data_IF_917039973786
#
_entry.id   IF_917039973786
#
_cell.length_a   1.000
_cell.length_b   1.000
_cell.length_c   1.000
_cell.angle_alpha   90.00
_cell.angle_beta   90.00
_cell.angle_gamma   90.00
#
_symmetry.space_group_name_H-M   'P 1'
#
loop_
_entity.id
_entity.type
_entity.pdbx_description
1 polymer ?
#
# COMPACT_ATOMS: atom_id res chain seq x y z
N UNK A 1 15.20 5.70 26.25
CA UNK A 1 15.53 4.35 27.71
C UNK A 1 16.33 5.48 28.86
N UNK A 2 17.90 5.99 28.20
CA UNK A 2 19.03 6.24 28.82
C UNK A 2 19.03 7.17 28.35
N UNK A 3 18.91 8.82 28.52
CA UNK A 3 18.76 9.97 27.82
C UNK A 3 20.60 10.52 27.57
N UNK A 4 21.15 10.03 29.32
CA UNK A 4 22.28 10.26 29.73
C UNK A 4 23.25 9.96 28.74
N UNK A 5 23.35 8.06 28.42
CA UNK A 5 23.96 7.49 27.41
C UNK A 5 24.41 8.22 25.86
N UNK A 6 23.21 8.78 25.70
CA UNK A 6 22.64 9.49 24.20
C UNK A 6 22.61 10.38 23.99
N UNK A 7 22.94 11.38 25.29
CA UNK A 7 22.52 12.99 24.79
C UNK A 7 24.09 13.42 24.16
N UNK A 8 25.33 12.70 24.16
CA UNK A 8 26.56 13.18 23.42
C UNK A 8 26.32 12.99 22.31
N UNK A 9 26.12 14.12 21.43
CA UNK A 9 25.99 14.24 20.01
C UNK A 9 27.70 13.57 19.35
N UNK A 10 28.04 12.87 20.11
CA UNK A 10 29.41 12.18 19.85
C UNK A 10 29.63 10.59 18.95
N UNK A 11 28.09 10.08 19.38
CA UNK A 11 28.14 9.19 19.04
C UNK A 11 27.00 9.05 17.23
N UNK A 12 27.55 9.44 16.66
CA UNK A 12 27.00 9.53 15.24
C UNK A 12 26.76 8.16 14.60
N UNK A 13 25.64 7.63 15.04
CA UNK A 13 25.21 6.41 14.80
C UNK A 13 24.91 6.27 13.32
N UNK A 14 24.75 6.95 12.73
CA UNK A 14 24.44 6.70 11.32
C UNK A 14 25.80 6.35 10.48
N UNK A 15 26.70 6.84 10.88
CA UNK A 15 28.19 6.61 10.57
C UNK A 15 28.41 5.30 11.00
N UNK A 16 28.27 4.63 12.16
CA UNK A 16 28.08 4.00 13.34
C UNK A 16 27.18 2.56 12.44
N UNK A 17 26.17 3.04 11.43
CA UNK A 17 25.58 1.88 11.24
C UNK A 17 25.46 1.79 9.59
N UNK A 18 26.65 2.22 9.06
CA UNK A 18 27.44 2.18 7.53
C UNK A 18 28.32 1.30 7.56
N UNK A 19 29.48 1.02 8.89
CA UNK A 19 30.01 0.65 8.68
C UNK A 19 29.93 -1.12 8.54
N UNK A 20 30.40 -1.85 7.53
CA UNK A 20 30.64 -3.10 7.47
C UNK A 20 31.34 -3.84 8.75
N UNK A 21 31.38 -3.49 10.07
CA UNK A 21 32.32 -3.31 11.01
C UNK A 21 31.50 -4.42 12.09
N UNK A 22 31.18 -5.69 11.69
CA UNK A 22 30.64 -7.03 12.69
C UNK A 22 31.23 -6.94 13.73
N UNK A 23 32.61 -6.27 14.50
CA UNK A 23 32.88 -6.07 15.40
C UNK A 23 31.47 -4.80 16.57
N UNK A 24 31.64 -3.92 15.39
CA UNK A 24 30.60 -2.76 16.34
C UNK A 24 29.61 -3.34 16.72
N UNK A 25 28.65 -4.00 15.30
CA UNK A 25 27.40 -4.87 15.98
C UNK A 25 27.16 -6.06 16.85
N UNK A 26 28.50 -6.53 17.00
CA UNK A 26 28.58 -6.95 18.45
C UNK A 26 28.53 -6.11 19.77
N UNK A 27 28.93 -5.42 19.43
CA UNK A 27 29.42 -4.45 20.74
C UNK A 27 28.25 -3.59 21.36
N UNK A 28 27.51 -3.39 19.64
CA UNK A 28 25.71 -3.02 20.36
C UNK A 28 24.90 -3.85 20.93
N UNK A 29 24.91 -4.93 20.30
CA UNK A 29 24.49 -5.93 20.67
C UNK A 29 24.67 -6.50 22.53
N UNK A 30 25.64 -6.28 22.70
CA UNK A 30 26.55 -6.62 24.13
C UNK A 30 25.40 -5.61 25.01
N UNK A 31 25.70 -4.26 24.32
CA UNK A 31 25.24 -3.14 25.23
C UNK A 31 23.56 -3.25 25.50
N UNK A 32 22.86 -3.44 24.49
CA UNK A 32 21.48 -3.25 24.23
C UNK A 32 20.92 -4.75 25.26
N UNK A 33 21.64 -5.85 25.14
CA UNK A 33 21.34 -7.49 24.89
C UNK A 33 20.12 -7.14 26.69
N UNK A 34 20.99 -6.89 27.79
CA UNK A 34 20.63 -7.06 29.12
C UNK A 34 19.42 -6.35 29.46
N UNK A 35 18.91 -5.41 28.19
CA UNK A 35 18.18 -4.17 28.27
C UNK A 35 16.87 -4.33 27.41
N UNK A 36 17.05 -5.29 26.44
CA UNK A 36 16.15 -5.91 25.27
C UNK A 36 15.81 -7.78 25.81
N UNK A 37 14.80 -7.72 26.33
CA UNK A 37 14.07 -9.13 25.93
C UNK A 37 13.69 -9.01 25.20
N UNK A 38 14.05 -9.94 24.26
CA UNK A 38 13.19 -10.65 22.93
C UNK A 38 13.15 -12.12 22.41
N UNK A 39 12.25 -12.63 22.63
CA UNK A 39 11.99 -13.67 22.06
C UNK A 39 11.45 -13.94 20.57
N UNK A 40 11.55 -15.00 19.98
CA UNK A 40 11.32 -14.94 18.97
C UNK A 40 10.27 -15.70 19.01
N UNK A 41 8.89 -15.64 18.18
CA UNK A 41 7.64 -16.59 18.10
C UNK A 41 8.52 -18.01 18.29
N UNK A 42 8.94 -18.36 17.38
CA UNK A 42 9.49 -19.69 17.34
C UNK A 42 10.18 -20.13 18.70
N UNK A 43 10.66 -19.17 19.48
CA UNK A 43 11.14 -19.80 20.83
C UNK A 43 10.41 -20.28 21.72
N UNK A 44 8.50 -19.82 21.68
CA UNK A 44 7.66 -19.95 22.68
C UNK A 44 6.59 -20.94 21.76
N UNK A 45 6.55 -21.32 20.34
CA UNK A 45 5.78 -22.20 20.08
C UNK A 45 5.76 -23.81 20.42
N UNK A 46 5.09 -23.80 21.63
CA UNK A 46 4.31 -24.98 20.98
C UNK A 46 2.62 -24.37 20.89
N UNK A 47 2.36 -23.52 20.72
CA UNK A 47 0.50 -23.20 20.21
C UNK A 47 0.62 -22.25 19.33
N UNK A 48 1.99 -21.93 18.06
CA UNK A 48 1.20 -21.38 16.84
C UNK A 48 1.38 -22.03 15.52
N UNK A 49 0.35 -21.91 15.08
CA UNK A 49 0.19 -22.92 13.63
C UNK A 49 1.40 -22.34 12.47
N UNK A 50 1.27 -22.85 11.58
CA UNK A 50 2.36 -22.83 10.61
C UNK A 50 1.59 -21.10 9.94
N UNK A 51 2.77 -20.57 9.39
CA UNK A 51 2.68 -19.25 8.30
C UNK A 51 3.34 -19.83 6.76
N UNK A 52 2.21 -19.89 5.70
CA UNK A 52 2.49 -19.76 3.88
C UNK A 52 2.87 -18.27 3.74
N UNK A 53 3.47 -18.25 2.71
CA UNK A 53 3.79 -17.01 2.38
C UNK A 53 3.77 -17.04 0.96
N UNK A 54 2.92 -16.60 -0.44
CA UNK A 54 2.90 -15.96 -1.77
C UNK A 54 3.19 -15.02 -2.11
N UNK A 55 3.20 -14.49 -3.35
CA UNK A 55 4.00 -13.26 -4.02
C UNK A 55 3.31 -13.41 -5.31
N UNK A 56 2.22 -12.94 -5.59
CA UNK A 56 1.19 -13.45 -6.73
C UNK A 56 1.51 -12.04 -7.63
N UNK A 57 3.04 -12.36 -8.44
CA UNK A 57 2.90 -10.94 -9.34
C UNK A 57 2.00 -10.97 -10.92
N UNK A 58 1.16 -10.09 -10.69
CA UNK A 58 -0.02 -9.70 -11.91
C UNK A 58 0.54 -8.96 -12.80
N UNK A 59 -0.01 -8.63 -14.17
CA UNK A 59 0.32 -8.17 -15.28
C UNK A 59 -0.82 -7.30 -15.33
N UNK A 60 -0.28 -5.91 -15.61
CA UNK A 60 -1.22 -5.02 -16.08
C UNK A 60 -2.11 -5.26 -17.36
N UNK A 61 -3.60 -5.70 -17.13
CA UNK A 61 -4.42 -5.13 -18.60
C UNK A 61 -4.25 -3.90 -19.45
N UNK A 62 -4.62 -4.23 -20.74
CA UNK A 62 -4.52 -2.81 -21.29
C UNK A 62 -5.02 -1.88 -21.04
N UNK A 63 -6.26 -0.96 -20.14
CA UNK A 63 -6.61 -0.01 -19.59
C UNK A 63 -5.57 0.57 -18.97
N UNK A 64 -5.31 -0.10 -17.46
CA UNK A 64 -4.51 0.11 -16.75
C UNK A 64 -2.87 0.40 -17.08
N UNK A 65 -2.74 -0.58 -18.32
CA UNK A 65 -0.57 -0.09 -18.79
C UNK A 65 -0.93 1.22 -19.58
N UNK A 66 -1.90 1.14 -20.20
CA UNK A 66 -2.26 2.56 -21.10
C UNK A 66 -2.14 3.77 -20.18
N UNK A 67 -2.72 4.00 -18.88
CA UNK A 67 -2.72 4.59 -17.58
C UNK A 67 -1.46 4.84 -17.23
N UNK A 68 -0.74 3.87 -17.07
CA UNK A 68 1.03 3.52 -16.43
C UNK A 68 1.88 4.48 -17.43
N UNK A 69 1.50 3.76 -18.72
CA UNK A 69 2.74 4.56 -19.52
C UNK A 69 2.57 5.27 -20.17
N UNK A 70 0.85 6.32 -19.56
CA UNK A 70 0.86 7.94 -20.09
C UNK A 70 1.43 8.57 -19.03
N UNK A 71 1.63 8.25 -17.50
CA UNK A 71 2.49 8.84 -16.51
C UNK A 71 3.60 8.80 -16.33
N UNK A 72 4.18 7.54 -16.71
CA UNK A 72 5.63 7.31 -16.83
C UNK A 72 6.22 7.79 -18.10
N UNK A 73 5.59 8.04 -19.23
CA UNK A 73 5.94 8.98 -20.50
C UNK A 73 5.80 11.17 -19.99
N UNK A 74 4.72 10.95 -19.20
CA UNK A 74 4.60 12.86 -18.89
C UNK A 74 5.93 12.74 -17.62
N UNK A 75 6.25 12.40 -16.82
CA UNK A 75 7.54 12.34 -16.61
C UNK A 75 9.12 12.06 -17.52
N UNK A 76 9.18 11.16 -18.65
CA UNK A 76 9.80 11.63 -18.88
C UNK A 76 10.28 12.88 -19.92
N UNK A 77 8.99 13.08 -20.37
CA UNK A 77 9.06 14.28 -21.32
C UNK A 77 9.11 15.56 -20.15
N UNK A 78 8.97 15.93 -19.18
CA UNK A 78 9.07 17.01 -18.17
C UNK A 78 10.80 16.30 -17.68
N UNK A 79 11.62 15.18 -17.64
CA UNK A 79 12.95 15.18 -17.31
C UNK A 79 13.85 15.79 -18.68
N UNK A 80 13.40 15.27 -19.82
CA UNK A 80 13.58 15.57 -20.92
C UNK A 80 13.57 17.40 -21.15
N UNK A 81 12.58 17.91 -21.34
CA UNK A 81 12.61 19.25 -21.34
C UNK A 81 13.65 20.17 -20.21
N UNK A 82 13.84 19.42 -19.26
CA UNK A 82 15.10 20.20 -18.24
C UNK A 82 16.45 19.95 -18.75
N UNK A 83 16.53 18.59 -19.06
CA UNK A 83 18.29 18.45 -19.42
C UNK A 83 18.32 19.18 -20.72
N UNK A 84 17.20 19.12 -21.34
CA UNK A 84 17.22 20.73 -22.54
C UNK A 84 18.01 21.72 -22.32
N UNK A 85 17.49 22.26 -20.93
CA UNK A 85 17.94 23.73 -21.09
C UNK A 85 18.86 23.81 -19.94
N UNK A 86 19.51 22.41 -19.29
CA UNK A 86 20.87 22.42 -18.83
C UNK A 86 22.00 22.31 -20.03
N UNK A 87 22.68 22.91 -20.60
CA UNK A 87 23.69 22.99 -21.51
C UNK A 87 24.82 21.44 -21.52
N UNK A 88 24.19 21.08 -22.47
CA UNK A 88 25.21 20.06 -22.59
C UNK A 88 26.00 18.55 -22.23
N UNK A 89 25.41 19.00 -21.18
CA UNK A 89 25.79 17.33 -20.62
C UNK A 89 25.12 16.56 -19.88
N UNK A 90 24.75 15.11 -20.54
CA UNK A 90 23.97 14.38 -20.09
C UNK A 90 24.34 14.07 -18.50
N UNK A 91 23.19 14.48 -17.65
CA UNK A 91 23.49 14.38 -15.93
C UNK A 91 23.67 12.56 -15.84
N UNK A 92 24.45 11.86 -15.69
CA UNK A 92 24.62 10.27 -15.33
C UNK A 92 23.77 10.11 -13.63
N UNK A 93 22.97 11.09 -12.99
CA UNK A 93 22.15 10.96 -12.66
C UNK A 93 21.14 11.80 -12.54
N UNK A 94 19.96 11.51 -13.15
CA UNK A 94 18.42 11.76 -13.00
C UNK A 94 17.77 12.73 -12.29
N UNK A 95 18.33 11.85 -10.65
CA UNK A 95 17.29 12.08 -9.69
C UNK A 95 18.06 13.39 -9.45
N UNK A 96 18.74 14.32 -9.52
CA UNK A 96 18.89 15.37 -9.02
C UNK A 96 18.49 16.59 -10.19
N UNK A 97 17.70 16.46 -11.24
CA UNK A 97 17.36 17.45 -12.06
C UNK A 97 15.96 17.80 -11.69
N UNK A 98 15.11 16.60 -10.65
CA UNK A 98 13.44 17.13 -10.45
C UNK A 98 13.64 17.30 -9.29
N UNK A 99 12.64 18.24 -8.56
CA UNK A 99 12.53 18.65 -7.28
C UNK A 99 11.77 17.16 -6.73
N UNK A 100 12.47 17.09 -5.56
CA UNK A 100 12.54 15.70 -4.75
C UNK A 100 10.76 15.62 -4.90
N UNK A 101 9.55 17.21 -4.37
CA UNK A 101 8.40 17.00 -3.94
C UNK A 101 7.77 16.68 -5.26
N UNK A 102 8.23 16.78 -6.53
CA UNK A 102 7.69 16.12 -8.00
C UNK A 102 7.70 14.86 -8.34
N UNK A 103 9.26 14.30 -7.73
CA UNK A 103 9.53 12.91 -7.64
C UNK A 103 8.62 12.10 -6.71
N UNK A 104 8.30 12.54 -5.49
CA UNK A 104 7.13 12.20 -4.75
C UNK A 104 6.24 11.40 -5.40
N UNK A 105 5.47 13.28 -5.61
CA UNK A 105 4.50 12.76 -6.45
C UNK A 105 4.13 12.11 -7.46
N UNK A 106 4.93 11.67 -8.58
CA UNK A 106 4.86 10.89 -9.67
C UNK A 106 5.00 9.80 -9.47
N UNK A 107 5.82 9.15 -8.56
CA UNK A 107 6.08 7.85 -7.75
C UNK A 107 4.48 7.71 -7.18
N UNK A 108 3.85 8.91 -6.35
CA UNK A 108 2.72 8.55 -5.63
C UNK A 108 1.71 7.64 -6.83
N UNK A 109 1.69 8.86 -8.33
CA UNK A 109 0.75 8.42 -9.04
C UNK A 109 0.95 7.42 -9.94
N UNK A 110 1.85 6.51 -9.95
CA UNK A 110 2.34 5.45 -10.56
C UNK A 110 1.94 4.32 -9.62
N UNK A 111 2.09 4.68 -8.48
CA UNK A 111 1.51 3.86 -7.22
C UNK A 111 0.26 3.36 -7.09
N UNK A 112 -0.25 4.40 -7.18
CA UNK A 112 -2.22 4.93 -7.18
C UNK A 112 -2.22 3.86 -8.93
N UNK A 113 -1.60 4.26 -9.85
CA UNK A 113 -2.46 3.45 -11.54
C UNK A 113 -2.20 1.83 -10.92
N UNK A 114 -0.75 1.22 -10.29
CA UNK A 114 -0.29 -0.02 -10.24
C UNK A 114 -1.37 -0.90 -9.55
N UNK A 115 -2.02 0.68 -8.39
CA UNK A 115 -3.15 -0.64 -7.56
C UNK A 115 -4.23 -0.37 -8.31
N UNK A 116 -4.82 0.44 -8.70
CA UNK A 116 -6.04 0.86 -9.49
C UNK A 116 -5.84 2.03 -10.33
N UNK A 117 -6.56 1.98 -12.01
CA UNK A 117 -6.41 3.51 -12.41
C UNK A 117 -7.28 4.30 -12.06
N UNK A 118 -8.73 4.03 -11.35
CA UNK A 118 -9.57 5.29 -11.22
C UNK A 118 -9.48 5.86 -9.75
N UNK A 119 -7.75 5.37 -9.30
CA UNK A 119 -7.06 6.08 -8.44
C UNK A 119 -7.00 7.76 -8.69
N UNK A 120 -6.79 8.05 -10.13
CA UNK A 120 -6.17 8.78 -10.49
C UNK A 120 -7.49 9.55 -11.43
N UNK A 121 -7.85 10.47 -12.06
CA UNK A 121 -8.37 11.11 -12.97
C UNK A 121 -8.31 10.71 -14.58
N UNK A 122 -9.09 10.53 -15.44
CA UNK A 122 -8.54 10.07 -16.42
C UNK A 122 -10.38 9.62 -16.91
N UNK A 123 -11.08 9.23 -17.20
CA UNK A 123 -12.12 9.26 -17.72
C UNK A 123 -13.06 10.47 -17.43
N UNK A 124 -13.10 11.29 -16.27
CA UNK A 124 -13.96 12.47 -16.53
C UNK A 124 -13.46 13.84 -16.87
N UNK A 125 -13.19 14.00 -17.90
CA UNK A 125 -12.68 15.26 -18.64
C UNK A 125 -13.17 16.24 -18.20
N UNK A 126 -12.14 17.86 -17.95
CA UNK A 126 -12.95 19.18 -17.39
C UNK A 126 -14.44 19.39 -17.52
N UNK A 127 -15.04 19.07 -18.77
CA UNK A 127 -16.39 19.12 -19.43
C UNK A 127 -17.07 18.42 -18.16
N UNK A 128 -16.69 17.11 -17.89
CA UNK A 128 -17.56 16.20 -17.38
C UNK A 128 -17.60 16.81 -16.09
N UNK A 129 -16.69 17.19 -15.40
CA UNK A 129 -16.28 17.71 -14.25
C UNK A 129 -17.50 19.16 -14.38
N UNK A 130 -17.65 20.20 -14.91
CA UNK A 130 -17.87 21.74 -15.10
C UNK A 130 -19.59 20.60 -14.98
N UNK A 131 -20.04 19.67 -15.61
CA UNK A 131 -21.02 19.37 -15.98
C UNK A 131 -21.74 18.42 -14.27
N UNK A 132 -21.28 17.79 -13.84
CA UNK A 132 -21.36 16.68 -12.88
C UNK A 132 -21.40 18.09 -11.42
N UNK A 133 -20.58 18.86 -11.20
CA UNK A 133 -20.59 19.98 -10.22
C UNK A 133 -21.64 20.61 -10.69
N UNK A 134 -22.47 21.37 -11.56
CA UNK A 134 -23.85 22.03 -11.72
C UNK A 134 -25.04 20.82 -11.56
N UNK A 135 -24.67 19.80 -11.59
CA UNK A 135 -25.67 18.63 -11.09
C UNK A 135 -25.76 18.53 -9.89
N UNK A 136 -24.37 18.50 -9.21
CA UNK A 136 -24.74 17.97 -7.64
C UNK A 136 -24.68 18.97 -6.91
N UNK A 137 -24.43 20.39 -7.31
CA UNK A 137 -24.29 21.46 -6.61
C UNK A 137 -25.66 21.92 -5.71
N UNK A 138 -26.64 22.06 -6.86
CA UNK A 138 -27.87 22.06 -6.31
C UNK A 138 -28.46 21.40 -4.80
N UNK A 139 -28.13 20.30 -5.15
CA UNK A 139 -28.34 18.98 -4.59
C UNK A 139 -27.42 18.95 -3.11
N UNK A 140 -26.68 19.97 -2.72
CA UNK A 140 -26.15 20.76 -1.57
C UNK A 140 -24.62 19.24 -1.23
N UNK A 141 -24.27 18.55 -2.32
CA UNK A 141 -23.18 18.20 -2.11
C UNK A 141 -21.56 18.54 -1.80
N UNK A 142 -21.45 19.74 -1.86
CA UNK A 142 -20.65 20.50 -1.48
C UNK A 142 -20.97 21.01 -0.18
N UNK A 143 -21.95 21.00 0.68
CA UNK A 143 -22.35 22.59 1.57
C UNK A 143 -23.32 23.44 0.57
N UNK A 144 -24.09 24.45 1.44
CA UNK A 144 -24.58 25.56 0.81
C UNK A 144 -23.63 26.81 0.71
N UNK A 145 -22.42 26.90 1.59
CA UNK A 145 -21.54 28.34 1.65
C UNK A 145 -21.04 28.01 0.95
N UNK A 146 -20.39 26.45 -0.22
CA UNK A 146 -19.39 26.70 -1.07
C UNK A 146 -20.26 27.60 -2.36
N UNK A 147 -19.42 28.34 -3.03
CA UNK A 147 -19.81 28.82 -4.47
C UNK A 147 -19.51 27.80 -5.59
N UNK A 148 -20.19 27.54 -6.29
CA UNK A 148 -20.45 26.79 -7.63
C UNK A 148 -19.03 26.70 -8.53
N UNK A 149 -18.01 27.86 -8.21
CA UNK A 149 -16.67 27.84 -9.02
C UNK A 149 -15.99 27.09 -8.13
N UNK A 150 -15.92 27.29 -6.45
CA UNK A 150 -15.29 26.50 -5.87
C UNK A 150 -15.66 24.87 -6.26
N UNK A 151 -16.51 24.77 -5.99
CA UNK A 151 -16.93 23.06 -6.16
C UNK A 151 -16.48 22.57 -7.41
N UNK A 152 -16.30 23.50 -8.45
CA UNK A 152 -15.77 22.61 -9.98
C UNK A 152 -13.94 22.76 -9.30
N UNK A 153 -13.54 23.49 -9.47
CA UNK A 153 -12.26 23.53 -8.18
C UNK A 153 -11.89 22.24 -8.01
N UNK A 154 -12.98 22.20 -6.72
CA UNK A 154 -12.44 20.83 -5.64
C UNK A 154 -12.72 20.17 -6.98
N UNK A 155 -14.00 19.60 -7.54
CA UNK A 155 -13.51 18.15 -8.43
C UNK A 155 -12.60 18.15 -9.26
N UNK A 156 -11.76 19.29 -9.55
CA UNK A 156 -11.03 19.05 -10.76
C UNK A 156 -9.80 18.12 -10.35
N UNK A 157 -9.84 18.18 -8.66
CA UNK A 157 -8.83 17.45 -7.75
C UNK A 157 -8.77 16.23 -7.30
N UNK A 158 -10.27 15.57 -7.54
CA UNK A 158 -11.43 14.07 -7.56
C UNK A 158 -10.40 13.47 -8.24
N UNK A 159 -10.57 12.19 -8.13
CA UNK A 159 -9.99 11.19 -9.02
C UNK A 159 -11.71 10.38 -9.53
N UNK A 160 -11.08 9.94 -10.33
CA UNK A 160 -12.53 8.77 -11.34
C UNK A 160 -13.58 8.46 -10.53
N UNK A 161 -12.60 7.36 -9.03
CA UNK A 161 -13.74 6.83 -8.26
C UNK A 161 -14.36 7.54 -7.26
N UNK A 162 -13.54 9.25 -6.70
CA UNK A 162 -14.43 9.88 -5.98
C UNK A 162 -15.75 11.13 -6.92
N UNK A 163 -15.16 11.26 -7.82
CA UNK A 163 -16.41 11.86 -9.07
C UNK A 163 -17.73 10.99 -9.19
N UNK A 164 -17.13 9.48 -9.32
CA UNK A 164 -18.66 8.41 -9.71
C UNK A 164 -19.05 8.19 -8.53
N UNK A 165 -18.31 7.68 -6.94
CA UNK A 165 -18.88 7.88 -6.24
C UNK A 165 -20.16 9.11 -6.06
N UNK A 166 -19.86 10.52 -5.97
CA UNK A 166 -20.13 12.07 -6.15
C UNK A 166 -21.70 11.39 -6.99
N UNK A 167 -21.50 11.14 -8.10
CA UNK A 167 -22.54 10.95 -8.99
C UNK A 167 -23.24 10.45 -8.38
N UNK A 168 -23.18 8.82 -8.05
CA UNK A 168 -23.86 7.85 -7.57
C UNK A 168 -24.76 8.60 -5.83
N UNK A 169 -23.73 9.22 -4.92
CA UNK A 169 -25.07 9.72 -3.90
C UNK A 169 -25.55 10.71 -4.34
N UNK A 170 -25.55 11.56 -5.42
CA UNK A 170 -26.12 13.27 -5.46
C UNK A 170 -26.75 12.78 -6.90
N UNK A 171 -26.31 12.07 -8.02
CA UNK A 171 -27.03 12.15 -9.13
C UNK A 171 -28.26 11.43 -9.05
N UNK A 172 -28.91 11.71 -10.42
CA UNK A 172 -30.21 10.68 -10.13
C UNK A 172 -30.20 9.41 -11.17
N UNK A 173 -31.31 8.54 -10.62
CA UNK A 173 -30.97 7.02 -11.09
C UNK A 173 -30.89 7.26 -13.07
N UNK A 174 -29.81 6.06 -13.09
CA UNK A 174 -29.26 6.31 -14.78
C UNK A 174 -28.53 7.60 -15.21
N UNK A 175 -28.24 8.68 -13.91
CA UNK A 175 -26.97 9.94 -14.76
C UNK A 175 -25.98 9.13 -15.77
N UNK A 176 -26.22 9.95 -16.90
CA UNK A 176 -25.01 9.66 -18.02
C UNK A 176 -23.75 9.70 -17.22
N UNK A 177 -22.64 9.50 -17.90
CA UNK A 177 -21.69 8.92 -16.97
C UNK A 177 -21.01 8.34 -15.74
N UNK A 178 -22.13 7.67 -14.96
CA UNK A 178 -21.91 7.15 -14.23
C UNK A 178 -20.93 5.47 -14.51
N UNK A 179 -19.93 5.08 -14.25
CA UNK A 179 -19.55 3.74 -14.22
C UNK A 179 -19.62 2.40 -14.04
N UNK A 180 -19.52 1.33 -14.77
CA UNK A 180 -20.07 0.33 -14.73
C UNK A 180 -19.49 -0.42 -13.77
N UNK A 181 -19.58 -1.58 -13.21
CA UNK A 181 -19.10 -2.68 -12.44
C UNK A 181 -17.57 -3.09 -13.30
N UNK A 182 -17.78 -3.54 -14.18
CA UNK A 182 -16.51 -3.62 -15.39
C UNK A 182 -15.07 -2.63 -15.18
N UNK A 183 -15.56 -1.84 -14.71
CA UNK A 183 -14.36 -0.40 -14.25
C UNK A 183 -13.83 -1.01 -13.07
N UNK A 184 -14.56 -1.89 -12.52
CA UNK A 184 -13.73 -2.11 -10.94
C UNK A 184 -12.67 -3.01 -11.15
N UNK A 185 -12.81 -3.59 -12.21
CA UNK A 185 -11.67 -5.33 -12.65
C UNK A 185 -10.39 -4.27 -13.89
N UNK A 186 -10.45 -3.01 -13.99
CA UNK A 186 -10.04 -2.38 -15.13
C UNK A 186 -8.67 -2.87 -14.25
N UNK A 187 -8.12 -2.83 -12.72
CA UNK A 187 -7.00 -3.27 -12.31
C UNK A 187 -6.95 -4.95 -12.18
N UNK A 188 -5.54 -5.14 -12.52
CA UNK A 188 -4.86 -6.59 -12.64
C UNK A 188 -5.00 -7.41 -10.88
N UNK A 189 -4.67 -6.31 -9.90
CA UNK A 189 -4.95 -6.95 -9.00
C UNK A 189 -6.42 -6.77 -8.44
N UNK A 190 -7.59 -6.32 -8.64
CA UNK A 190 -8.70 -6.71 -8.68
C UNK A 190 -9.31 -7.58 -9.45
N UNK A 191 -9.11 -7.66 -10.35
CA UNK A 191 -8.69 -9.44 -11.53
C UNK A 191 -7.93 -10.62 -10.73
N UNK A 192 -6.81 -10.60 -10.24
CA UNK A 192 -6.49 -11.20 -9.40
C UNK A 192 -7.43 -11.46 -7.90
N UNK A 193 -8.40 -10.54 -7.18
CA UNK A 193 -9.25 -10.93 -6.02
C UNK A 193 -10.28 -11.31 -6.53
N UNK A 194 -10.96 -11.57 -8.08
CA UNK A 194 -11.99 -11.77 -8.28
C UNK A 194 -12.01 -13.25 -8.87
N UNK A 195 -10.89 -13.75 -9.25
CA UNK A 195 -10.15 -15.45 -9.44
C UNK A 195 -10.05 -15.83 -7.90
N UNK A 196 -9.44 -15.25 -7.29
CA UNK A 196 -8.80 -15.69 -5.60
C UNK A 196 -9.78 -15.93 -4.86
N UNK A 197 -10.75 -14.57 -4.22
CA UNK A 197 -11.98 -14.96 -3.05
C UNK A 197 -12.68 -15.97 -3.43
N UNK A 198 -13.46 -15.96 -4.31
CA UNK A 198 -14.56 -17.13 -4.76
C UNK A 198 -13.91 -18.55 -4.58
N UNK A 199 -12.83 -18.94 -4.73
CA UNK A 199 -12.40 -19.89 -4.06
C UNK A 199 -11.35 -20.10 -3.09
N UNK A 200 -10.94 -19.15 -2.42
CA UNK A 200 -11.04 -19.25 -0.86
C UNK A 200 -12.14 -19.22 -0.22
N UNK A 201 -13.33 -18.24 -0.37
CA UNK A 201 -14.87 -18.58 0.38
C UNK A 201 -15.18 -19.75 0.55
N UNK A 202 -15.24 -20.98 -1.31
CA UNK A 202 -15.91 -21.89 -1.25
C UNK A 202 -15.14 -23.11 -0.37
N UNK A 203 -13.58 -23.00 -0.18
CA UNK A 203 -12.78 -23.65 0.74
C UNK A 203 -13.25 -23.56 2.21
N UNK A 204 -13.59 -22.47 2.54
CA UNK A 204 -14.18 -22.04 4.15
C UNK A 204 -13.33 -21.09 4.31
N UNK A 205 -11.96 -20.65 4.12
CA UNK A 205 -11.15 -19.45 4.29
C UNK A 205 -11.90 -17.95 4.25
N UNK A 206 -11.57 -17.45 5.40
CA UNK A 206 -11.46 -16.23 5.71
C UNK A 206 -10.47 -14.88 5.60
N UNK A 207 -10.72 -13.97 5.14
CA UNK A 207 -10.01 -13.16 4.63
C UNK A 207 -9.85 -12.16 5.11
N UNK A 208 -7.95 -11.28 5.55
CA UNK A 208 -7.94 -10.05 5.97
C UNK A 208 -7.44 -9.16 4.37
N UNK A 209 -8.13 -8.26 3.87
CA UNK A 209 -7.50 -7.88 2.96
C UNK A 209 -7.04 -6.08 3.52
N UNK A 210 -5.55 -5.78 3.52
CA UNK A 210 -4.69 -5.07 3.35
C UNK A 210 -4.44 -3.93 2.63
N UNK A 211 -5.05 -2.64 2.69
CA UNK A 211 -4.14 -1.49 2.09
C UNK A 211 -3.58 -0.37 2.50
N UNK A 212 -2.83 0.52 2.52
CA UNK A 212 -2.58 1.68 2.42
C UNK A 212 -3.44 3.16 2.26
N UNK A 213 -3.98 2.84 1.42
CA UNK A 213 -5.40 3.57 1.00
C UNK A 213 -6.84 3.44 1.11
N UNK A 214 -7.35 4.47 2.07
CA UNK A 214 -8.74 4.07 2.40
C UNK A 214 -9.54 4.04 0.85
N UNK A 215 -9.01 5.37 -0.10
CA UNK A 215 -9.72 5.38 -1.60
C UNK A 215 -9.32 3.71 -2.08
N UNK A 216 -8.55 3.16 -1.97
CA UNK A 216 -8.61 1.77 -2.72
C UNK A 216 -9.67 0.94 -1.76
N UNK A 217 -9.67 1.09 -0.39
CA UNK A 217 -11.01 0.31 0.75
C UNK A 217 -12.06 0.55 -0.07
N UNK A 218 -12.71 1.48 -0.34
CA UNK A 218 -13.57 2.06 -1.11
C UNK A 218 -13.98 1.22 -2.73
N UNK A 219 -12.73 1.17 -3.61
CA UNK A 219 -13.12 0.52 -4.45
C UNK A 219 -12.76 -1.39 -4.27
N UNK A 220 -12.39 -1.57 -3.33
CA UNK A 220 -12.36 -2.94 -2.85
C UNK A 220 -13.82 -3.13 -2.49
N UNK A 221 -14.21 -2.54 -1.54
CA UNK A 221 -15.72 -2.88 -1.10
C UNK A 221 -16.64 -2.64 -2.59
N UNK A 222 -16.69 -1.99 -3.01
CA UNK A 222 -17.17 -1.98 -4.68
C UNK A 222 -16.85 -3.28 -5.52
N UNK A 223 -15.60 -4.31 -5.18
CA UNK A 223 -15.07 -5.11 -5.80
C UNK A 223 -15.89 -6.26 -5.50
N UNK A 224 -15.76 -5.92 -4.13
CA UNK A 224 -16.20 -7.36 -3.19
C UNK A 224 -17.73 -7.34 -3.86
N UNK A 225 -18.60 -6.53 -3.62
CA UNK A 225 -19.98 -6.40 -3.85
C UNK A 225 -19.98 -7.19 -5.24
N UNK A 226 -19.14 -7.19 -6.12
CA UNK A 226 -19.43 -7.36 -7.71
C UNK A 226 -19.11 -8.86 -7.96
N UNK A 227 -18.09 -9.06 -6.86
CA UNK A 227 -17.78 -10.21 -7.03
C UNK A 227 -18.98 -11.25 -5.86
N UNK A 228 -19.21 -10.82 -5.01
CA UNK A 228 -20.17 -11.33 -4.11
C UNK A 228 -19.91 -12.13 -2.73
N UNK A 229 -18.83 -11.53 -2.46
CA UNK A 229 -17.84 -11.49 -1.18
C UNK A 229 -18.55 -10.71 0.07
N UNK A 230 -19.40 -11.08 0.98
CA UNK A 230 -20.20 -10.48 2.37
C UNK A 230 -18.36 -9.92 3.07
N UNK A 231 -18.89 -8.94 3.44
CA UNK A 231 -17.33 -8.29 4.18
C UNK A 231 -17.93 -7.11 5.19
N UNK A 232 -16.42 -7.02 6.18
CA UNK A 232 -16.59 -5.43 7.00
C UNK A 232 -15.52 -4.67 6.65
N UNK A 233 -15.72 -3.46 7.36
CA UNK A 233 -14.39 -2.52 7.12
C UNK A 233 -14.01 -2.32 8.18
N UNK A 234 -12.98 -2.22 8.33
CA UNK A 234 -11.93 -1.27 9.71
C UNK A 234 -10.52 -0.34 9.27
N UNK A 235 -10.90 1.15 9.37
CA UNK A 235 -9.63 1.70 8.89
C UNK A 235 -9.71 2.66 9.88
N UNK A 236 -9.12 4.20 9.20
CA UNK A 236 -8.85 5.46 10.15
C UNK A 236 -9.69 6.25 10.80
N UNK A 237 -10.72 6.01 9.74
CA UNK A 237 -12.12 6.44 9.88
C UNK A 237 -13.34 6.32 11.03
N UNK A 238 -13.36 5.05 11.13
CA UNK A 238 -13.94 3.87 11.96
C UNK A 238 -13.45 4.30 13.48
N UNK A 239 -14.70 4.73 14.07
CA UNK A 239 -14.59 5.30 15.77
C UNK A 239 -14.27 4.17 16.65
N UNK A 240 -13.43 4.67 17.30
CA UNK A 240 -12.75 3.69 18.69
C UNK A 240 -13.59 2.51 19.49
N UNK A 241 -14.87 3.52 19.15
CA UNK A 241 -16.15 2.31 20.15
C UNK A 241 -16.47 1.43 19.50
N UNK A 242 -16.60 1.51 18.42
CA UNK A 242 -17.16 0.90 16.97
C UNK A 242 -16.50 -0.25 16.74
N UNK A 243 -14.74 -0.17 16.27
CA UNK A 243 -13.87 -1.12 16.87
C UNK A 243 -14.12 -2.48 17.13
N UNK A 244 -14.13 -2.93 18.11
CA UNK A 244 -14.46 -3.88 19.21
C UNK A 244 -15.53 -4.32 18.36
N UNK A 245 -16.78 -4.16 18.21
CA UNK A 245 -17.85 -4.75 17.87
C UNK A 245 -17.90 -4.88 16.42
N UNK A 246 -17.05 -4.51 15.15
CA UNK A 246 -16.89 -4.91 14.03
C UNK A 246 -16.05 -6.23 14.25
N UNK A 247 -14.79 -6.35 15.23
CA UNK A 247 -13.88 -7.51 14.99
C UNK A 247 -14.59 -8.68 15.89
N UNK A 248 -15.47 -8.25 17.18
CA UNK A 248 -16.45 -9.09 17.13
C UNK A 248 -17.23 -9.96 16.76
N UNK A 249 -18.13 -9.60 15.81
CA UNK A 249 -19.09 -9.62 14.40
C UNK A 249 -18.23 -10.65 13.71
N UNK A 250 -17.19 -9.71 12.91
CA UNK A 250 -16.01 -10.83 12.15
C UNK A 250 -16.01 -12.20 12.53
N UNK A 251 -15.29 -12.04 14.09
CA UNK A 251 -14.77 -13.10 14.85
C UNK A 251 -16.05 -14.68 14.72
N UNK A 252 -17.30 -13.84 15.30
CA UNK A 252 -18.11 -15.06 15.44
C UNK A 252 -19.12 -15.18 14.58
N UNK A 253 -19.51 -13.96 13.25
CA UNK A 253 -20.18 -14.07 12.52
C UNK A 253 -19.53 -15.34 11.10
N UNK A 254 -20.02 -16.20 10.78
CA UNK A 254 -19.14 -17.12 9.73
C UNK A 254 -19.53 -16.82 8.60
N UNK A 255 -20.91 -16.10 8.40
CA UNK A 255 -21.51 -15.73 7.12
C UNK A 255 -20.85 -14.28 6.58
N UNK A 256 -19.31 -13.88 7.26
CA UNK A 256 -18.96 -12.96 6.47
C UNK A 256 -17.39 -13.25 6.38
N UNK A 257 -17.32 -13.22 5.08
CA UNK A 257 -16.14 -14.05 4.12
C UNK A 257 -14.37 -13.26 4.49
N UNK A 258 -15.25 -11.76 4.52
CA UNK A 258 -13.60 -10.65 4.26
C UNK A 258 -13.66 -9.73 5.26
N UNK A 259 -12.42 -9.39 6.08
CA UNK A 259 -12.46 -7.46 6.80
C UNK A 259 -11.41 -6.91 5.86
N UNK A 260 -11.73 -5.71 5.20
CA UNK A 260 -11.01 -4.79 4.49
C UNK A 260 -10.19 -3.73 5.85
N UNK A 261 -9.12 -4.10 6.00
CA UNK A 261 -8.42 -3.12 6.83
C UNK A 261 -7.37 -2.12 5.97
N UNK A 262 -7.29 -0.71 6.64
CA UNK A 262 -6.10 0.11 6.57
C UNK A 262 -5.12 -0.72 7.17
N UNK A 263 -3.73 -0.61 6.47
CA UNK A 263 -2.90 -1.11 6.99
C UNK A 263 -1.86 -0.27 8.62
N UNK A 264 -2.56 0.95 8.48
CA UNK A 264 -2.15 1.71 9.98
C UNK A 264 -3.34 1.50 10.50
N UNK A 265 -4.74 1.36 10.59
CA UNK A 265 -5.28 0.65 11.58
C UNK A 265 -5.36 -0.35 11.84
N UNK A 266 -5.19 -1.41 11.73
CA UNK A 266 -4.42 -2.71 11.80
C UNK A 266 -3.41 -2.60 12.65
N UNK A 267 -2.39 -1.61 12.67
CA UNK A 267 -1.40 -1.73 14.03
C UNK A 267 -1.85 -1.44 15.53
N UNK A 268 -3.39 -1.41 15.59
CA UNK A 268 -3.57 -1.06 16.83
C UNK A 268 -4.31 -2.19 17.95
N UNK A 269 -3.22 -3.22 17.62
CA UNK A 269 -3.26 -4.30 18.45
C UNK A 269 -4.44 -5.51 18.34
N UNK A 270 -5.70 -5.42 17.24
CA UNK A 270 -6.67 -6.05 17.58
C UNK A 270 -6.55 -7.65 17.14
N UNK A 271 -7.30 -8.48 17.75
CA UNK A 271 -7.68 -10.13 17.28
C UNK A 271 -8.38 -10.44 16.07
N UNK A 272 -8.15 -11.02 15.25
CA UNK A 272 -8.90 -10.89 14.28
C UNK A 272 -8.54 -12.32 13.75
N UNK A 273 -8.71 -13.17 15.09
CA UNK A 273 -8.29 -15.30 14.39
C UNK A 273 -9.52 -15.64 13.96
N UNK A 274 -10.68 -15.07 13.77
CA UNK A 274 -11.26 -15.89 12.92
C UNK A 274 -10.51 -15.67 11.22
N UNK A 275 -10.03 -15.09 11.07
CA UNK A 275 -9.70 -14.90 9.44
C UNK A 275 -8.33 -16.24 9.56
N UNK A 276 -7.99 -16.51 8.91
CA UNK A 276 -6.80 -17.23 8.73
C UNK A 276 -5.98 -17.24 7.22
N UNK A 277 -6.91 -16.51 6.34
CA UNK A 277 -5.72 -15.85 5.13
C UNK A 277 -5.81 -14.27 5.18
N UNK A 278 -4.50 -13.87 4.82
CA UNK A 278 -3.95 -12.34 4.60
C UNK A 278 -3.56 -12.21 3.33
N UNK A 279 -4.72 -10.97 2.45
CA UNK A 279 -4.33 -10.22 1.20
C UNK A 279 -3.90 -9.37 2.14
N UNK A 280 -2.24 -8.95 1.26
CA UNK A 280 -1.71 -7.27 1.61
C UNK A 280 -2.05 -6.70 -0.03
N UNK A 281 -2.74 -6.52 -0.40
CA UNK A 281 -2.82 -5.90 -1.68
C UNK A 281 -2.25 -5.10 -2.50
N UNK A 282 -1.44 -4.06 -1.15
CA UNK A 282 -0.29 -3.51 -1.75
C UNK A 282 0.25 -3.08 -0.12
N UNK A 283 1.70 -2.89 -0.48
CA UNK A 283 2.52 -3.08 0.25
C UNK A 283 3.30 -1.68 1.18
N UNK A 284 3.68 -1.74 1.75
CA UNK A 284 4.44 -0.79 2.79
C UNK A 284 5.93 -0.31 2.00
N UNK A 285 6.51 0.09 2.54
CA UNK A 285 8.06 0.49 2.41
C UNK A 285 8.92 -0.08 3.53
N UNK A 286 8.24 -0.22 4.62
CA UNK A 286 8.14 -0.23 5.58
C UNK A 286 7.67 -1.96 5.96
N UNK A 287 8.40 -2.85 5.76
CA UNK A 287 8.28 -5.08 6.00
C UNK A 287 7.85 -4.99 7.29
N UNK A 288 7.72 -3.88 8.18
CA UNK A 288 7.67 -4.44 9.51
C UNK A 288 5.98 -3.81 9.78
N UNK A 289 5.14 -3.30 8.83
CA UNK A 289 4.03 -2.23 9.02
C UNK A 289 3.26 -4.01 8.69
N UNK A 290 3.49 -4.51 7.44
CA UNK A 290 3.13 -5.65 6.63
C UNK A 290 3.03 -6.36 7.57
N UNK A 291 4.12 -7.00 8.57
CA UNK A 291 4.10 -8.01 9.31
C UNK A 291 3.32 -7.78 10.58
N UNK A 292 3.20 -6.48 11.08
CA UNK A 292 2.18 -6.23 11.51
C UNK A 292 0.93 -6.55 11.37
N UNK A 293 -0.01 -6.40 9.92
CA UNK A 293 -1.01 -6.76 9.90
C UNK A 293 -0.85 -7.94 9.61
N UNK A 294 -0.53 -8.87 9.35
CA UNK A 294 0.01 -10.82 9.19
C UNK A 294 -0.14 -10.95 10.67
N UNK A 295 0.48 -10.22 11.59
CA UNK A 295 0.05 -10.67 12.94
C UNK A 295 -1.35 -10.34 13.50
N UNK A 296 -2.40 -9.74 12.88
CA UNK A 296 -3.95 -10.00 13.15
C UNK A 296 -4.47 -10.77 13.38
N UNK A 297 -3.92 -11.77 12.68
CA UNK A 297 -4.56 -12.82 12.50
C UNK A 297 -3.65 -14.51 12.76
N UNK A 298 -2.10 -14.43 12.56
CA UNK A 298 -1.07 -14.80 13.01
C UNK A 298 -0.91 -14.83 14.37
N UNK A 299 -1.47 -15.11 15.17
CA UNK A 299 -1.17 -14.77 16.68
C UNK A 299 -1.79 -15.87 17.53
N UNK A 300 -1.16 -16.21 19.03
CA UNK A 300 -2.02 -17.38 19.74
C UNK A 300 -3.23 -17.23 19.96
N UNK A 301 -3.68 -18.12 19.38
CA UNK A 301 -5.43 -18.41 19.38
C UNK A 301 -5.88 -18.89 18.14
N UNK A 302 -5.28 -18.39 17.05
CA UNK A 302 -5.56 -19.22 15.46
C UNK A 302 -5.33 -20.72 15.74
N UNK A 303 -5.99 -21.37 14.90
CA UNK A 303 -6.35 -23.06 15.17
C UNK A 303 -6.11 -23.23 13.54
N UNK A 304 -6.43 -22.61 12.74
CA UNK A 304 -5.97 -22.73 11.16
C UNK A 304 -4.28 -22.16 10.85
N UNK A 305 -3.65 -23.08 10.02
CA UNK A 305 -2.64 -22.62 9.30
C UNK A 305 -3.09 -21.07 8.60
N UNK A 306 -2.17 -20.11 8.40
CA UNK A 306 -2.20 -18.79 8.43
C UNK A 306 -1.66 -18.95 6.78
N UNK A 307 -2.27 -18.07 5.15
CA UNK A 307 -1.57 -17.97 4.26
C UNK A 307 -1.67 -16.47 4.31
N UNK A 308 -0.45 -16.25 3.65
CA UNK A 308 -0.27 -14.56 3.07
C UNK A 308 -0.16 -14.68 1.59
N UNK A 309 -0.56 -13.77 0.99
CA UNK A 309 -0.91 -13.22 -0.21
C UNK A 309 -0.44 -12.32 -0.39
N UNK A 310 0.98 -11.81 -1.21
CA UNK A 310 1.28 -10.23 -1.59
C UNK A 310 0.90 -9.90 -3.13
N UNK A 311 0.19 -9.24 -3.59
CA UNK A 311 -0.60 -8.77 -4.95
C UNK A 311 0.92 -7.69 -5.45
N UNK A 312 1.51 -8.17 -6.44
CA UNK A 312 2.70 -7.27 -6.92
C UNK A 312 2.79 -6.84 -8.58
N UNK A 313 2.15 -5.37 -8.27
CA UNK A 313 1.69 -5.43 -9.88
C UNK A 313 3.12 -5.61 -10.84
N UNK A 314 3.18 -6.31 -11.92
CA UNK A 314 4.69 -6.68 -12.69
C UNK A 314 5.17 -4.98 -13.66
N UNK A 315 6.52 -5.06 -13.62
CA UNK A 315 6.54 -3.89 -14.40
C UNK A 315 6.39 -2.28 -14.07
N UNK A 316 6.01 -2.08 -12.87
CA UNK A 316 5.73 -0.90 -11.85
C UNK A 316 6.38 -0.92 -10.75
N UNK A 317 6.41 0.30 -10.22
CA UNK A 317 6.67 0.67 -8.67
C UNK A 317 6.59 -0.37 -7.71
N UNK A 318 5.58 -1.00 -7.62
CA UNK A 318 5.51 -1.95 -6.92
C UNK A 318 6.12 -2.96 -6.16
N UNK A 319 6.76 -3.55 -7.66
CA UNK A 319 8.12 -4.42 -8.02
C UNK A 319 9.27 -4.06 -6.67
N UNK A 320 9.66 -2.46 -7.57
CA UNK A 320 10.78 -2.04 -6.60
C UNK A 320 10.28 -2.03 -5.02
N UNK A 321 9.39 -1.52 -4.55
CA UNK A 321 8.80 -1.77 -3.38
C UNK A 321 9.24 -2.80 -2.85
N UNK A 322 8.81 -4.05 -3.80
CA UNK A 322 8.68 -5.14 -3.19
C UNK A 322 9.83 -5.31 -2.69
N UNK A 323 10.82 -5.05 -3.70
CA UNK A 323 12.46 -5.67 -3.53
C UNK A 323 13.13 -4.81 -2.31
N UNK A 324 12.73 -3.94 -2.24
CA UNK A 324 13.05 -2.71 -1.17
C UNK A 324 12.70 -3.60 0.66
N UNK A 325 11.73 -3.88 0.41
CA UNK A 325 10.62 -4.65 1.65
C UNK A 325 11.87 -5.92 2.08
N UNK A 326 12.24 -6.57 0.74
CA UNK A 326 12.56 -7.99 0.63
C UNK A 326 14.23 -7.68 1.33
N UNK A 327 14.57 -6.78 0.90
CA UNK A 327 16.19 -6.22 1.15
C UNK A 327 16.29 -6.20 2.53
N UNK A 328 15.49 -5.27 3.34
CA UNK A 328 15.56 -4.74 4.60
C UNK A 328 15.02 -6.15 5.71
N UNK A 329 13.87 -6.94 5.25
CA UNK A 329 14.13 -8.02 6.18
C UNK A 329 15.44 -8.86 5.70
N UNK A 330 15.93 -9.15 4.83
CA UNK A 330 17.51 -10.28 4.91
C UNK A 330 18.03 -9.34 5.76
N UNK A 331 18.64 -7.66 5.95
CA UNK A 331 19.27 -7.22 6.46
C UNK A 331 18.79 -7.00 8.20
N UNK A 332 17.66 -7.09 8.24
CA UNK A 332 17.64 -7.30 9.50
C UNK A 332 17.62 -8.50 10.24
N UNK A 333 17.47 -9.58 9.60
CA UNK A 333 17.66 -10.83 9.83
C UNK A 333 18.86 -11.04 10.09
N UNK A 334 19.80 -10.44 9.16
CA UNK A 334 21.31 -11.15 9.22
C UNK A 334 21.53 -10.12 10.31
N UNK A 335 21.30 -9.06 10.72
CA UNK A 335 21.84 -8.51 11.83
C UNK A 335 21.76 -8.86 13.05
N UNK A 336 20.18 -9.68 13.15
CA UNK A 336 20.22 -10.40 13.93
C UNK A 336 20.39 -11.78 14.24
N UNK A 337 21.00 -12.71 13.55
CA UNK A 337 21.56 -14.41 13.40
C UNK A 337 22.98 -13.89 13.86
N UNK A 338 22.86 -14.69 14.95
CA UNK A 338 25.13 -14.81 14.92
C UNK A 338 25.23 -15.66 13.66
N UNK A 339 26.35 -15.15 13.09
CA UNK A 339 27.23 -16.00 12.47
C UNK A 339 26.82 -16.44 11.11
N UNK A 340 26.00 -15.54 10.45
CA UNK A 340 26.03 -15.91 8.91
C UNK A 340 27.10 -14.85 8.19
N UNK A 341 27.80 -15.64 7.57
CA UNK A 341 28.69 -14.78 6.50
C UNK A 341 28.11 -13.77 6.09
N UNK A 342 27.98 -12.26 6.00
CA UNK A 342 27.73 -11.23 5.01
C UNK A 342 28.55 -12.01 3.51
N UNK A 343 27.79 -12.26 2.67
CA UNK A 343 28.55 -12.41 1.41
C UNK A 343 29.01 -10.95 0.76
N UNK A 344 30.56 -10.31 0.83
CA UNK A 344 30.41 -8.86 0.61
C UNK A 344 29.93 -8.42 -0.71
N UNK A 345 29.02 -8.69 -1.25
CA UNK A 345 28.64 -8.29 -2.64
C UNK A 345 26.94 -7.65 -2.23
N UNK A 346 26.69 -7.28 -1.00
CA UNK A 346 25.17 -6.74 -1.30
C UNK A 346 25.41 -5.80 -0.57
N UNK A 347 26.46 -4.71 -0.74
CA UNK A 347 26.57 -3.32 0.07
C UNK A 347 25.76 -2.66 -1.62
N UNK A 348 24.79 -1.91 -1.35
CA UNK A 348 23.59 -1.72 -2.53
C UNK A 348 23.07 -0.55 -1.82
N UNK A 349 22.97 0.97 -2.21
CA UNK A 349 22.31 1.84 -1.21
C UNK A 349 20.42 1.56 -0.97
N UNK A 350 20.47 2.36 -0.11
CA UNK A 350 18.94 3.03 -0.21
C UNK A 350 18.34 3.43 -1.16
N UNK A 351 17.53 3.01 -2.09
CA UNK A 351 17.35 3.15 -3.46
C UNK A 351 15.89 4.01 -3.03
N UNK A 352 16.24 5.46 -3.28
CA UNK A 352 14.78 6.69 -3.38
C UNK A 352 14.36 6.24 -3.86
N UNK A 353 12.93 6.95 -3.91
CA UNK A 353 11.96 7.12 -4.84
C UNK A 353 12.13 7.33 -6.14
N UNK A 354 13.27 8.61 -5.90
CA UNK A 354 14.22 9.37 -7.27
C UNK A 354 14.61 8.25 -8.04
N UNK A 355 15.80 7.47 -7.61
CA UNK A 355 16.19 6.36 -8.07
C UNK A 355 15.37 4.94 -8.86
N UNK A 356 14.28 4.91 -8.08
CA UNK A 356 13.51 3.71 -9.20
C UNK A 356 12.77 4.30 -9.65
N UNK A 357 11.95 5.86 -9.92
CA UNK A 357 11.50 6.27 -11.12
C UNK A 357 12.73 5.98 -12.31
N UNK A 358 13.88 6.53 -11.86
CA UNK A 358 14.77 6.35 -12.56
C UNK A 358 15.21 5.21 -13.73
N UNK A 359 14.96 4.16 -12.51
CA UNK A 359 15.72 3.13 -13.34
C UNK A 359 13.95 2.33 -14.11
N UNK A 360 12.59 2.90 -13.91
CA UNK A 360 11.85 2.43 -14.64
C UNK A 360 11.86 3.51 -15.91
N UNK A 361 12.25 4.41 -15.85
CA UNK A 361 11.73 5.25 -17.30
C UNK A 361 12.98 5.76 -18.22
N UNK A 362 14.09 4.86 -17.76
CA UNK A 362 15.38 5.01 -18.43
C UNK A 362 15.85 3.62 -19.67
N UNK A 363 14.83 2.60 -18.83
CA UNK A 363 14.57 1.51 -20.27
C UNK A 363 13.33 2.01 -21.21
#
# INVERSE_FOLDING_TARGET
>A
MMPDIFATGEVDLKKLLNSEDHELISRIKSILGPFILRRLKSDVMQQLVPKTQHVNFVSMGSEQLKAYNGAANEYRAICEARTAKSSGQYPQNLVGLIPKRQISNYFMQLRKIANHPLLIRRIYSDKDVDRIARLTYPKGAFGFECSLDRAIQALKNYNDFAIHQLLITHGDAGTKGALKDEHVFASAKCQALAELLPSLANDGHRVLIFSQWTTMLDILEWALEVIGITYRRLDGGTPVIERQTIVDTFNNDLSINACLLSTRAGGQGLNLIGADTVIIHDMDFNPQMDRQAEDRCHRIGQQKPVTIYRLVTKESVDESIYAIARRKLVLDAAVLQSGADLDDRTDVPEQTMGEILASLLLV
#
